data_IF_218509615946
#
_entry.id   IF_218509615946
#
_cell.length_a   1.000
_cell.length_b   1.000
_cell.length_c   1.000
_cell.angle_alpha   90.00
_cell.angle_beta   90.00
_cell.angle_gamma   90.00
#
_symmetry.space_group_name_H-M   'P 1'
#
loop_
_entity.id
_entity.type
_entity.pdbx_description
1 polymer ?
#
# COMPACT_ATOMS: atom_id res chain seq x y z
N UNK A 1 -0.40 12.88 43.31
CA UNK A 1 -0.98 14.03 43.21
C UNK A 1 -2.11 13.81 42.92
N UNK A 2 -3.37 14.77 43.24
CA UNK A 2 -4.39 14.76 43.05
C UNK A 2 -5.05 15.43 41.95
N UNK A 3 -6.22 14.91 41.04
CA UNK A 3 -6.89 15.69 39.76
C UNK A 3 -6.65 16.54 39.47
N UNK A 4 -7.12 17.21 40.29
CA UNK A 4 -6.68 19.07 40.43
C UNK A 4 -5.25 19.50 40.34
N UNK A 5 -4.41 19.19 41.23
CA UNK A 5 -2.68 19.30 40.74
C UNK A 5 -2.31 18.37 39.10
N UNK A 6 -3.39 17.38 38.82
CA UNK A 6 -2.66 16.79 37.36
C UNK A 6 -2.71 17.91 36.52
N UNK A 7 -4.57 18.22 36.70
CA UNK A 7 -5.30 19.32 35.74
C UNK A 7 -3.96 20.48 35.61
N UNK A 8 -4.08 21.36 36.89
CA UNK A 8 -2.97 22.27 37.13
C UNK A 8 -1.76 22.30 36.17
N UNK A 9 -0.91 20.92 36.61
CA UNK A 9 0.25 20.88 36.15
C UNK A 9 0.47 21.18 34.41
N UNK A 10 -0.63 20.13 33.95
CA UNK A 10 -0.83 20.56 32.35
C UNK A 10 -1.16 21.66 31.73
N UNK A 11 -1.98 22.46 32.52
CA UNK A 11 -1.85 24.14 32.23
C UNK A 11 -0.44 24.36 32.29
N UNK A 12 -0.06 24.38 33.05
CA UNK A 12 1.32 24.90 33.41
C UNK A 12 2.66 24.45 32.13
N UNK A 13 2.16 23.25 31.99
CA UNK A 13 3.44 22.19 30.56
C UNK A 13 3.11 23.06 29.55
N UNK A 14 1.40 22.88 29.19
CA UNK A 14 1.49 22.85 27.73
C UNK A 14 1.03 24.87 27.15
N UNK A 15 1.45 25.47 28.40
CA UNK A 15 1.49 26.83 27.64
C UNK A 15 0.25 27.72 27.10
N UNK A 16 -0.33 26.85 26.55
CA UNK A 16 -1.70 27.34 25.88
C UNK A 16 -2.73 27.40 26.66
N UNK A 17 -4.04 28.32 25.84
CA UNK A 17 -5.18 28.21 26.58
C UNK A 17 -6.02 27.26 26.69
N UNK A 18 -6.25 26.31 27.99
CA UNK A 18 -6.88 25.30 28.05
C UNK A 18 -8.24 25.68 28.34
N UNK A 19 -9.43 25.36 27.93
CA UNK A 19 -10.84 26.10 28.95
C UNK A 19 -11.30 24.37 29.04
N UNK A 20 -12.02 25.16 30.70
CA UNK A 20 -12.84 23.72 30.98
C UNK A 20 -14.18 23.41 30.60
N UNK A 21 -14.33 22.21 30.89
CA UNK A 21 -15.68 21.72 29.86
C UNK A 21 -16.64 20.93 30.41
N UNK A 22 -17.00 20.40 29.94
CA UNK A 22 -18.18 19.00 29.97
C UNK A 22 -18.41 18.42 28.94
N UNK A 23 -18.10 17.13 28.74
CA UNK A 23 -18.48 16.13 27.47
C UNK A 23 -19.23 14.96 27.79
N UNK A 24 -20.16 14.66 27.62
CA UNK A 24 -21.14 13.54 28.26
C UNK A 24 -21.04 13.13 29.70
N UNK A 25 -20.88 14.59 30.22
CA UNK A 25 -20.86 14.24 32.19
C UNK A 25 -19.16 14.15 32.21
N UNK A 26 -18.19 14.45 31.59
CA UNK A 26 -17.06 13.94 32.09
C UNK A 26 -16.40 15.40 31.96
N UNK A 27 -15.88 15.60 33.06
CA UNK A 27 -15.47 17.01 33.53
C UNK A 27 -14.12 17.08 32.52
N UNK A 28 -13.43 17.80 31.70
CA UNK A 28 -12.65 18.10 31.17
C UNK A 28 -11.56 19.36 30.85
N UNK A 29 -10.30 19.12 30.15
CA UNK A 29 -9.44 20.43 29.81
C UNK A 29 -9.52 20.26 28.29
N UNK A 30 -10.18 21.18 27.89
CA UNK A 30 -10.41 21.30 26.14
C UNK A 30 -9.08 22.46 25.37
N UNK A 31 -8.53 21.91 24.82
CA UNK A 31 -7.20 23.01 24.28
C UNK A 31 -7.33 23.08 22.54
N UNK A 32 -7.46 23.82 21.62
CA UNK A 32 -7.88 24.46 20.22
C UNK A 32 -6.90 25.49 19.99
N UNK A 33 -6.07 24.73 18.68
CA UNK A 33 -5.02 25.22 17.85
C UNK A 33 -6.07 25.13 16.58
N UNK A 34 -5.55 26.36 16.06
CA UNK A 34 -5.72 27.17 14.63
C UNK A 34 -4.27 26.96 14.09
N UNK A 35 -4.28 26.07 13.15
CA UNK A 35 -3.33 25.75 11.65
C UNK A 35 -4.06 26.37 10.66
N UNK A 36 -3.24 26.42 9.52
CA UNK A 36 -3.54 26.67 8.07
C UNK A 36 -3.98 25.40 7.22
N UNK A 37 -4.24 24.40 7.72
CA UNK A 37 -4.79 23.31 7.57
C UNK A 37 -6.34 23.39 8.36
N UNK A 38 -6.73 24.10 9.48
CA UNK A 38 -7.59 24.23 10.03
C UNK A 38 -7.61 24.05 11.92
N UNK A 39 -9.10 23.89 12.63
CA UNK A 39 -8.29 23.81 13.78
C UNK A 39 -7.99 22.47 14.27
N UNK A 40 -7.00 22.27 15.12
CA UNK A 40 -6.80 21.35 16.00
C UNK A 40 -7.18 20.87 17.49
N UNK A 41 -7.96 20.44 17.81
CA UNK A 41 -8.75 20.32 19.48
C UNK A 41 -8.07 18.89 20.18
N UNK A 42 -7.63 19.22 21.26
CA UNK A 42 -7.20 17.99 22.17
C UNK A 42 -7.91 18.01 23.62
N UNK A 43 -8.33 16.96 23.52
CA UNK A 43 -9.33 16.94 25.09
C UNK A 43 -8.61 16.22 26.06
N UNK A 44 -8.45 16.38 27.17
CA UNK A 44 -7.85 16.07 27.85
C UNK A 44 -8.49 15.86 29.45
N UNK A 45 -8.72 14.34 29.90
CA UNK A 45 -9.79 14.15 31.20
C UNK A 45 -8.46 13.61 32.30
N UNK A 46 -8.55 14.58 33.48
CA UNK A 46 -8.31 13.87 34.46
C UNK A 46 -9.05 12.88 35.79
N UNK A 47 -8.86 11.37 35.30
CA UNK A 47 -9.50 11.05 36.93
C UNK A 47 -8.93 9.71 37.45
N UNK A 48 -8.81 9.76 38.59
CA UNK A 48 -8.31 8.79 39.54
C UNK A 48 -6.95 8.68 38.97
N UNK A 49 -5.86 9.87 39.47
CA UNK A 49 -4.47 9.96 39.02
C UNK A 49 -4.45 9.84 37.59
N UNK A 50 -4.83 9.60 36.70
CA UNK A 50 -4.32 9.04 35.31
C UNK A 50 -5.62 10.28 34.17
N UNK A 51 -4.75 10.44 33.10
CA UNK A 51 -4.57 11.15 32.26
C UNK A 51 -5.43 10.43 30.66
N UNK A 52 -6.79 10.96 30.80
CA UNK A 52 -7.34 10.39 29.17
C UNK A 52 -7.21 11.76 28.00
N UNK A 53 -6.38 11.63 26.83
CA UNK A 53 -6.24 11.95 26.06
C UNK A 53 -6.72 11.52 24.65
N UNK A 54 -7.75 12.70 24.52
CA UNK A 54 -8.26 12.50 22.91
C UNK A 54 -7.83 13.82 21.72
N UNK A 55 -7.27 13.51 20.64
CA UNK A 55 -7.08 14.47 19.90
C UNK A 55 -7.89 14.57 18.40
N UNK A 56 -8.31 15.12 18.32
CA UNK A 56 -9.27 15.94 16.99
C UNK A 56 -8.63 16.38 16.21
N UNK A 57 -8.16 16.26 14.60
CA UNK A 57 -7.57 16.46 13.68
C UNK A 57 -8.08 17.56 13.45
N UNK A 58 -7.70 18.47 12.11
CA UNK A 58 -8.32 19.81 11.95
C UNK A 58 -9.58 19.47 11.43
N UNK A 59 -10.83 20.40 11.55
CA UNK A 59 -12.27 20.70 11.71
C UNK A 59 -12.98 19.35 12.38
N UNK A 60 -12.36 18.65 12.67
CA UNK A 60 -12.94 17.06 13.09
C UNK A 60 -13.47 16.45 14.40
N UNK A 61 -13.55 17.84 14.95
CA UNK A 61 -13.84 17.55 16.70
C UNK A 61 -15.22 17.46 16.25
N UNK A 62 -16.03 16.50 17.33
CA UNK A 62 -17.40 16.45 17.83
C UNK A 62 -17.32 15.86 18.95
N UNK A 63 -18.59 16.60 20.12
CA UNK A 63 -18.83 16.27 20.87
C UNK A 63 -19.37 15.38 21.16
N UNK A 64 -20.22 14.52 20.21
CA UNK A 64 -20.87 12.85 20.51
C UNK A 64 -19.53 11.77 20.32
N UNK A 65 -18.70 12.52 19.05
CA UNK A 65 -17.42 11.52 19.29
C UNK A 65 -16.24 11.45 20.56
N UNK A 66 -16.07 12.28 20.68
CA UNK A 66 -15.67 12.82 21.72
C UNK A 66 -16.03 12.03 23.71
N UNK A 67 -16.98 12.12 23.11
CA UNK A 67 -18.07 11.72 24.71
C UNK A 67 -18.04 9.97 24.24
N UNK A 68 -17.90 9.26 23.27
CA UNK A 68 -18.01 8.01 23.11
C UNK A 68 -16.89 6.84 23.33
N UNK A 69 -15.74 8.14 23.24
CA UNK A 69 -14.37 7.79 23.33
C UNK A 69 -13.59 7.95 24.89
N UNK A 70 -14.17 8.44 25.62
CA UNK A 70 -14.06 9.39 26.92
C UNK A 70 -15.24 7.98 28.44
N UNK A 71 -15.89 7.52 27.27
CA UNK A 71 -16.19 6.39 28.09
C UNK A 71 -15.91 5.00 27.67
N UNK A 72 -14.28 4.82 27.16
CA UNK A 72 -13.46 4.17 27.10
C UNK A 72 -12.33 3.72 28.07
N UNK A 73 -12.18 2.61 29.34
CA UNK A 73 -11.59 2.32 29.74
C UNK A 73 -9.73 3.13 29.63
N UNK A 74 -9.54 4.17 30.69
CA UNK A 74 -8.18 4.51 30.67
C UNK A 74 -7.13 3.33 30.75
N UNK A 75 -7.18 2.39 30.81
CA UNK A 75 -5.98 1.78 31.14
C UNK A 75 -5.48 0.81 29.83
N UNK A 76 -4.14 0.77 29.52
CA UNK A 76 -3.39 0.37 28.60
C UNK A 76 -3.07 -1.06 29.35
N UNK A 77 -2.99 -2.30 28.89
CA UNK A 77 -2.92 -3.79 29.39
C UNK A 77 -1.51 -4.02 28.69
N UNK A 78 -0.59 -2.78 27.40
CA UNK A 78 0.48 -3.50 26.69
C UNK A 78 -0.27 -3.94 25.68
N UNK A 79 -1.29 -4.12 25.23
CA UNK A 79 -2.32 -4.94 24.67
C UNK A 79 -3.10 -4.19 24.10
N UNK A 80 -3.51 -4.53 22.50
CA UNK A 80 -4.82 -3.61 21.70
C UNK A 80 -5.95 -4.41 21.86
N UNK A 81 -6.39 -3.79 22.73
CA UNK A 81 -8.33 -4.14 23.54
C UNK A 81 -9.07 -3.21 22.67
N UNK A 82 -9.62 -3.70 22.21
CA UNK A 82 -10.52 -2.52 21.65
C UNK A 82 -11.96 -2.62 21.91
N UNK A 83 -12.65 -1.61 21.88
CA UNK A 83 -13.93 -1.29 22.58
C UNK A 83 -14.91 -0.79 21.06
N UNK A 84 -16.09 -1.41 21.35
CA UNK A 84 -17.16 -0.77 20.57
C UNK A 84 -17.33 0.41 20.59
N UNK A 85 -17.48 1.18 19.11
CA UNK A 85 -17.64 2.31 19.03
C UNK A 85 -19.19 2.29 18.24
N UNK A 86 -20.17 2.96 18.75
CA UNK A 86 -21.65 3.17 17.73
C UNK A 86 -21.83 4.91 17.88
N UNK A 87 -21.55 5.63 16.56
CA UNK A 87 -21.76 7.19 17.18
C UNK A 87 -22.11 7.33 15.53
N UNK A 88 -23.79 7.87 15.13
CA UNK A 88 -24.11 8.17 14.12
C UNK A 88 -23.57 8.44 13.16
N UNK A 89 -22.88 7.87 11.92
CA UNK A 89 -21.95 8.83 11.01
C UNK A 89 -20.67 8.69 11.44
N UNK A 90 -20.05 7.81 12.56
CA UNK A 90 -18.42 7.62 12.53
C UNK A 90 -18.22 6.28 11.72
N UNK A 91 -17.44 6.71 10.62
CA UNK A 91 -16.89 5.47 10.19
C UNK A 91 -16.21 4.34 11.13
N UNK A 92 -15.30 4.95 11.95
CA UNK A 92 -14.53 4.16 13.24
C UNK A 92 -14.84 3.25 13.73
N UNK A 93 -15.55 2.06 13.76
CA UNK A 93 -16.44 0.86 15.03
C UNK A 93 -15.92 0.81 16.08
N UNK A 94 -14.42 1.39 16.52
CA UNK A 94 -13.87 1.07 17.38
C UNK A 94 -12.99 1.93 17.95
N UNK A 95 -12.51 1.44 19.73
CA UNK A 95 -11.46 2.66 19.82
C UNK A 95 -10.19 1.56 20.68
N UNK A 96 -9.29 2.53 21.11
CA UNK A 96 -8.31 1.34 21.63
C UNK A 96 -7.50 2.38 22.40
N UNK A 97 -7.19 1.90 23.69
CA UNK A 97 -6.66 2.94 24.59
C UNK A 97 -5.03 2.42 24.42
N UNK A 98 -4.43 3.46 23.96
CA UNK A 98 -2.77 3.10 24.25
C UNK A 98 -2.02 3.82 25.08
N UNK A 99 -1.20 3.32 25.77
CA UNK A 99 -0.57 3.25 26.79
C UNK A 99 0.49 4.99 26.44
N UNK A 100 1.35 5.25 27.72
CA UNK A 100 2.45 6.60 27.03
C UNK A 100 2.96 6.34 25.81
N UNK A 101 3.04 7.02 24.99
CA UNK A 101 3.69 7.23 23.69
C UNK A 101 5.25 6.98 23.79
N UNK A 102 6.18 6.61 23.80
CA UNK A 102 7.26 6.36 24.13
C UNK A 102 8.50 7.93 23.99
N UNK A 103 7.64 9.08 24.66
CA UNK A 103 8.42 10.11 24.63
C UNK A 103 8.13 10.68 23.45
N UNK A 104 7.94 12.40 23.77
CA UNK A 104 8.17 13.39 24.03
C UNK A 104 7.81 14.26 24.39
N UNK A 105 6.86 14.24 25.46
CA UNK A 105 6.36 15.46 26.78
C UNK A 105 7.21 15.84 26.82
N UNK A 106 7.44 17.09 27.51
CA UNK A 106 7.72 17.86 28.45
C UNK A 106 8.17 17.41 29.64
N UNK A 107 6.83 16.83 30.11
CA UNK A 107 6.96 16.45 31.82
C UNK A 107 6.62 14.86 31.56
N UNK A 108 7.98 14.22 32.29
CA UNK A 108 7.24 12.74 32.12
C UNK A 108 6.83 12.04 33.09
N UNK A 109 6.45 13.23 34.04
CA UNK A 109 5.30 12.03 35.18
C UNK A 109 3.80 12.31 34.83
N UNK A 110 3.65 13.30 33.62
CA UNK A 110 2.26 13.45 33.52
C UNK A 110 2.23 12.25 32.10
N UNK A 111 3.49 11.77 30.85
CA UNK A 111 3.51 11.14 30.51
C UNK A 111 3.01 9.76 30.88
N UNK A 112 3.70 9.45 32.29
CA UNK A 112 3.95 8.04 32.49
C UNK A 112 2.17 7.67 33.05
N UNK A 113 1.36 8.65 33.49
CA UNK A 113 -0.21 8.86 33.68
C UNK A 113 -0.83 9.06 32.45
N UNK A 114 -0.64 9.13 31.16
CA UNK A 114 -0.88 9.76 29.85
C UNK A 114 -1.61 8.27 29.38
N UNK A 115 -2.80 7.92 28.84
CA UNK A 115 -3.34 7.02 28.33
C UNK A 115 -4.25 7.75 27.15
N UNK A 116 -3.63 7.38 25.58
CA UNK A 116 -4.46 8.48 24.35
C UNK A 116 -5.83 7.38 23.80
N UNK A 117 -6.69 7.98 24.06
CA UNK A 117 -7.76 6.73 23.48
C UNK A 117 -8.15 7.60 21.85
N UNK A 118 -7.70 6.17 20.81
CA UNK A 118 -7.89 6.75 19.38
C UNK A 118 -9.20 6.20 18.81
N UNK A 119 -9.94 6.69 18.08
CA UNK A 119 -11.12 5.88 16.78
C UNK A 119 -10.75 5.17 15.62
N UNK A 120 -10.46 4.04 15.81
CA UNK A 120 -10.49 2.93 14.75
C UNK A 120 -10.90 2.49 14.19
N UNK A 121 -10.98 1.59 12.77
CA UNK A 121 -12.01 1.00 12.31
C UNK A 121 -11.50 -0.59 12.52
N UNK A 122 -11.95 -1.80 12.42
CA UNK A 122 -11.60 -3.05 13.32
C UNK A 122 -10.76 -3.29 12.21
N UNK A 123 -10.74 -3.16 10.72
CA UNK A 123 -9.94 -3.45 9.61
C UNK A 123 -8.49 -2.88 9.89
N UNK A 124 -8.33 -2.17 10.84
CA UNK A 124 -6.83 -1.12 10.95
C UNK A 124 -5.86 -2.05 12.33
N UNK A 125 -6.74 -2.76 13.14
CA UNK A 125 -6.22 -3.04 14.28
C UNK A 125 -6.42 -5.21 14.32
N UNK A 126 -5.52 -5.79 15.07
CA UNK A 126 -5.29 -6.94 15.56
C UNK A 126 -5.24 -7.16 17.12
N UNK A 127 -6.98 -7.81 17.51
CA UNK A 127 -7.33 -7.96 18.82
C UNK A 127 -6.46 -8.75 19.18
N UNK A 128 -5.84 -8.06 21.16
CA UNK A 128 -4.80 -8.46 21.04
C UNK A 128 -3.29 -8.56 20.77
N UNK A 129 -3.09 -8.12 20.28
CA UNK A 129 -1.56 -7.76 19.27
C UNK A 129 -0.78 -6.99 20.29
N UNK A 130 0.34 -6.93 20.68
CA UNK A 130 1.22 -5.97 21.48
C UNK A 130 1.28 -4.85 21.12
N UNK A 131 0.82 -3.94 22.28
CA UNK A 131 1.27 -2.25 21.81
C UNK A 131 2.25 -1.79 20.75
N UNK A 132 3.34 -2.76 21.33
CA UNK A 132 4.25 -2.09 20.21
C UNK A 132 4.73 -2.42 18.71
N UNK A 133 4.23 -3.50 18.61
CA UNK A 133 3.69 -4.08 16.97
C UNK A 133 2.51 -3.03 16.34
N UNK A 134 1.48 -2.75 17.18
CA UNK A 134 0.61 -2.01 16.72
C UNK A 134 1.24 -0.48 16.28
N UNK A 135 2.03 0.16 17.04
CA UNK A 135 2.95 1.30 17.09
C UNK A 135 3.58 1.29 15.86
N UNK A 136 4.07 0.11 15.62
CA UNK A 136 5.51 0.03 14.90
C UNK A 136 4.32 -0.42 12.87
N UNK A 137 3.07 -0.82 13.09
CA UNK A 137 2.25 -1.12 12.00
C UNK A 137 1.76 0.42 11.51
N UNK A 138 1.29 1.07 12.48
CA UNK A 138 0.76 2.55 11.92
C UNK A 138 1.88 3.26 11.99
N UNK A 139 2.85 3.59 11.86
CA UNK A 139 3.81 4.64 12.25
C UNK A 139 4.22 4.48 10.75
N UNK A 140 5.47 5.85 10.10
CA UNK A 140 5.80 5.94 8.97
C UNK A 140 5.80 5.31 7.99
N UNK A 141 6.63 3.64 8.63
CA UNK A 141 7.96 3.00 7.72
C UNK A 141 6.68 1.64 7.29
N UNK A 142 5.06 1.90 8.77
CA UNK A 142 4.49 1.03 8.28
C UNK A 142 3.23 1.30 7.48
N UNK A 143 2.16 1.35 7.67
CA UNK A 143 0.53 2.12 7.31
C UNK A 143 0.63 3.13 6.89
N UNK A 144 1.59 4.09 8.12
CA UNK A 144 1.75 5.69 7.64
C UNK A 144 0.02 6.43 8.19
N UNK A 145 -0.54 5.25 9.02
CA UNK A 145 -1.91 5.74 9.89
C UNK A 145 -1.90 6.33 10.70
N UNK A 146 -0.34 6.74 11.71
CA UNK A 146 -0.35 7.78 12.48
C UNK A 146 -0.20 8.91 12.17
N UNK A 147 -0.14 9.51 11.10
CA UNK A 147 -0.93 11.08 10.69
C UNK A 147 -2.28 11.06 10.76
N UNK A 148 -3.25 9.96 10.37
CA UNK A 148 -4.18 9.94 10.56
C UNK A 148 -5.17 9.60 11.13
N UNK A 149 -4.40 9.14 13.01
CA UNK A 149 -5.52 8.44 14.34
C UNK A 149 -6.04 9.55 14.74
N UNK A 150 -5.07 10.90 14.98
CA UNK A 150 -5.99 11.85 15.33
C UNK A 150 -7.57 12.16 14.11
N UNK A 151 -7.71 12.02 13.45
CA UNK A 151 -8.96 12.32 12.28
C UNK A 151 -10.19 11.65 12.58
N UNK A 152 -11.28 11.97 13.47
CA UNK A 152 -11.98 11.32 13.52
C UNK A 152 -13.00 10.56 12.27
N UNK A 153 -12.71 11.52 11.67
CA UNK A 153 -13.87 11.26 10.53
C UNK A 153 -13.61 11.00 8.78
N UNK A 154 -12.19 10.47 9.60
CA UNK A 154 -11.31 9.63 7.99
C UNK A 154 -12.10 8.90 7.37
N UNK A 155 -11.70 8.33 6.13
CA UNK A 155 -11.70 7.02 5.90
C UNK A 155 -11.30 5.62 6.40
N UNK A 156 -11.56 4.55 6.28
CA UNK A 156 -10.37 3.55 7.35
C UNK A 156 -9.23 3.46 6.20
N UNK A 157 -8.57 3.11 6.90
CA UNK A 157 -7.19 2.48 6.15
C UNK A 157 -6.52 1.27 6.45
N UNK A 158 -7.68 0.30 5.98
CA UNK A 158 -7.37 -1.16 6.24
C UNK A 158 -6.11 -1.20 6.05
N UNK A 159 -5.73 -2.04 7.51
CA UNK A 159 -4.30 -2.93 7.36
C UNK A 159 -3.99 -4.69 6.83
N UNK A 160 -3.64 -4.81 6.10
CA UNK A 160 -2.93 -6.82 5.85
C UNK A 160 -1.30 -6.46 6.15
N UNK A 161 -1.76 -7.84 6.93
CA UNK A 161 -0.32 -8.48 7.13
C UNK A 161 0.28 -9.04 6.01
N UNK A 162 1.25 -8.58 5.14
CA UNK A 162 1.84 -9.30 4.35
C UNK A 162 2.88 -10.35 4.51
N UNK A 163 3.31 -11.20 3.58
CA UNK A 163 4.60 -11.36 2.90
C UNK A 163 4.48 -12.62 1.44
N UNK A 164 5.68 -12.45 1.43
CA UNK A 164 6.24 -12.53 -0.21
C UNK A 164 6.80 -14.49 -0.21
N UNK A 165 5.81 -15.15 -0.86
CA UNK A 165 6.11 -16.31 -1.07
C UNK A 165 7.23 -17.23 -1.58
N UNK A 166 7.40 -16.60 -2.71
CA UNK A 166 8.52 -16.49 -3.53
C UNK A 166 9.64 -15.36 -3.33
N UNK A 167 10.66 -16.13 -4.85
CA UNK A 167 11.87 -14.63 -4.78
C UNK A 167 11.51 -13.13 -5.17
N UNK A 168 11.67 -12.18 -5.19
CA UNK A 168 11.37 -10.96 -5.61
C UNK A 168 12.58 -10.37 -6.03
N UNK A 169 13.92 -11.00 -6.45
CA UNK A 169 14.69 -10.10 -7.02
C UNK A 169 14.66 -8.45 -7.06
N UNK A 170 15.55 -7.36 -6.64
CA UNK A 170 15.02 -5.93 -6.61
C UNK A 170 13.80 -5.40 -6.15
N UNK A 171 12.90 -6.26 -5.53
CA UNK A 171 11.50 -5.63 -5.57
C UNK A 171 11.44 -4.94 -4.49
N UNK A 172 10.03 -4.56 -3.82
CA UNK A 172 9.86 -3.96 -2.59
C UNK A 172 9.82 -4.87 -1.56
N UNK A 173 9.36 -6.18 -1.93
CA UNK A 173 9.58 -7.32 -0.61
C UNK A 173 10.55 -8.27 -0.78
N UNK A 174 11.19 -8.70 -0.12
CA UNK A 174 11.79 -9.86 0.21
C UNK A 174 10.85 -10.96 0.55
N UNK A 175 11.50 -12.13 0.05
CA UNK A 175 10.78 -13.61 0.67
C UNK A 175 11.24 -13.69 2.23
N UNK A 176 9.77 -13.69 2.83
CA UNK A 176 9.97 -13.70 4.35
C UNK A 176 8.81 -15.06 4.86
N UNK A 177 9.41 -15.62 5.75
CA UNK A 177 8.16 -16.54 6.74
C UNK A 177 7.43 -15.58 7.72
N UNK A 178 7.63 -14.52 7.68
CA UNK A 178 7.22 -13.47 8.99
C UNK A 178 6.28 -12.42 8.08
N UNK A 179 4.96 -12.26 8.35
CA UNK A 179 3.78 -11.41 8.06
C UNK A 179 4.87 -9.53 8.35
N UNK A 180 4.48 -8.79 7.69
CA UNK A 180 4.74 -6.87 7.94
C UNK A 180 3.68 -6.68 7.58
N UNK A 181 3.44 -5.68 8.31
CA UNK A 181 1.77 -4.90 8.26
C UNK A 181 2.06 -4.07 7.04
N UNK A 182 0.89 -3.87 6.17
CA UNK A 182 1.21 -2.67 5.32
C UNK A 182 -0.47 -2.42 5.07
N UNK A 183 -0.67 -1.11 4.12
CA UNK A 183 -2.13 -0.84 3.91
C UNK A 183 -2.96 -2.06 2.78
N UNK A 184 -3.50 -2.49 3.01
CA UNK A 184 -4.26 -3.63 2.37
C UNK A 184 -4.41 -2.86 0.79
N UNK A 185 -4.42 -1.23 0.77
CA UNK A 185 -4.78 -0.96 -0.49
C UNK A 185 -3.50 -1.36 -1.47
N UNK A 186 -2.56 -0.41 -0.91
CA UNK A 186 -1.47 -0.09 -1.71
C UNK A 186 -0.67 -1.80 -1.94
N UNK A 187 -0.98 -3.17 -0.94
CA UNK A 187 -1.05 -4.57 -1.76
C UNK A 187 -1.55 -4.76 -2.85
N UNK A 188 -3.19 -4.35 -2.68
CA UNK A 188 -4.38 -4.02 -3.82
C UNK A 188 -3.99 -3.46 -5.04
N UNK A 189 -3.22 -2.47 -5.27
CA UNK A 189 -3.05 -1.52 -6.51
C UNK A 189 -1.49 -0.92 -6.71
N UNK A 190 -0.54 -1.40 -5.93
CA UNK A 190 0.81 -1.68 -6.33
C UNK A 190 1.10 -3.13 -6.13
N UNK A 191 1.60 -3.78 -5.18
CA UNK A 191 2.52 -4.41 -4.66
C UNK A 191 2.05 -6.05 -5.86
N UNK A 192 0.82 -6.49 -5.58
CA UNK A 192 0.19 -7.92 -6.37
C UNK A 192 -0.01 -7.11 -7.95
N UNK A 193 -0.16 -6.15 -8.36
CA UNK A 193 -0.86 -5.62 -9.67
C UNK A 193 0.98 -5.65 -10.46
N UNK A 194 1.37 -4.92 -9.70
CA UNK A 194 3.23 -4.68 -10.58
C UNK A 194 3.88 -5.63 -10.16
N UNK A 195 3.92 -6.45 -9.38
CA UNK A 195 4.76 -7.80 -8.98
C UNK A 195 5.09 -8.47 -10.16
N UNK A 196 6.32 -9.45 -10.89
CA UNK A 196 6.54 -10.03 -11.20
C UNK A 196 5.80 -11.16 -11.54
N UNK A 197 5.76 -11.63 -12.73
CA UNK A 197 4.67 -12.55 -13.30
C UNK A 197 4.80 -14.01 -12.48
N UNK A 198 4.35 -14.49 -11.53
CA UNK A 198 4.30 -16.08 -11.31
C UNK A 198 5.15 -15.66 -9.71
N UNK A 199 5.08 -14.76 -9.16
CA UNK A 199 5.48 -14.51 -8.02
C UNK A 199 4.17 -14.40 -7.15
N UNK A 200 4.48 -15.18 -6.12
CA UNK A 200 3.19 -15.39 -4.97
C UNK A 200 3.53 -14.22 -3.83
N UNK A 201 2.28 -13.54 -3.34
CA UNK A 201 2.42 -12.89 -2.55
C UNK A 201 1.05 -12.90 -1.38
N UNK A 202 1.58 -13.71 -0.07
CA UNK A 202 -0.07 -13.63 0.89
C UNK A 202 -0.12 -12.75 2.15
N UNK A 203 -1.14 -12.69 1.50
CA UNK A 203 -1.92 -11.35 2.20
C UNK A 203 -3.07 -11.31 3.16
N UNK A 204 -2.39 -11.01 4.82
CA UNK A 204 -3.75 -11.17 5.93
C UNK A 204 -4.54 -10.13 6.07
N UNK A 205 -6.19 -10.15 6.22
CA UNK A 205 -6.65 -9.27 6.77
C UNK A 205 -6.68 -9.59 8.01
N UNK A 206 -7.11 -8.22 8.83
CA UNK A 206 -7.41 -8.48 10.27
C UNK A 206 -8.86 -9.55 10.44
N UNK A 207 -9.71 -9.31 10.11
CA UNK A 207 -10.64 -10.30 10.10
C UNK A 207 -10.27 -11.75 9.93
N UNK A 208 -9.19 -12.32 9.71
CA UNK A 208 -8.39 -13.53 9.33
C UNK A 208 -8.82 -14.05 7.96
N UNK A 209 -9.12 -13.38 6.95
CA UNK A 209 -9.21 -13.79 5.46
C UNK A 209 -7.71 -14.02 5.01
N UNK A 210 -7.30 -14.76 4.33
CA UNK A 210 -5.92 -14.90 3.66
C UNK A 210 -6.07 -14.90 2.02
N UNK A 211 -5.45 -13.94 1.32
CA UNK A 211 -5.50 -13.63 0.17
C UNK A 211 -4.17 -13.95 -0.84
N UNK A 212 -3.92 -15.15 -1.07
CA UNK A 212 -2.98 -15.64 -1.77
C UNK A 212 -3.04 -15.08 -3.48
N UNK A 213 -2.10 -14.59 -4.19
CA UNK A 213 -2.11 -13.95 -5.43
C UNK A 213 -0.86 -14.05 -5.83
N UNK A 214 -1.05 -14.13 -7.40
CA UNK A 214 0.55 -13.82 -7.83
C UNK A 214 0.02 -13.04 -9.35
N UNK A 215 0.93 -12.48 -10.26
CA UNK A 215 0.43 -11.66 -11.47
C UNK A 215 0.56 -12.96 -12.41
N UNK A 216 -0.26 -13.57 -13.39
CA UNK A 216 -0.58 -13.70 -14.72
C UNK A 216 -0.68 -12.85 -15.55
N UNK A 217 0.23 -12.31 -16.32
CA UNK A 217 0.13 -11.34 -17.33
C UNK A 217 -0.11 -10.28 -16.77
N UNK A 218 -1.62 -9.61 -17.33
CA UNK A 218 -2.39 -8.83 -17.22
C UNK A 218 -3.61 -8.87 -15.61
N UNK A 219 -3.50 -9.70 -15.01
CA UNK A 219 -4.14 -10.81 -14.48
C UNK A 219 -3.67 -10.90 -13.42
N UNK A 220 -4.25 -10.88 -11.88
CA UNK A 220 -4.25 -11.46 -10.92
C UNK A 220 -4.89 -12.53 -10.40
N UNK A 221 -4.27 -13.57 -10.46
CA UNK A 221 -5.25 -15.28 -9.86
C UNK A 221 -4.24 -15.74 -8.61
N UNK A 222 -5.64 -16.03 -8.08
CA UNK A 222 -5.04 -17.07 -6.74
C UNK A 222 -6.23 -17.42 -5.80
N UNK A 223 -6.47 -17.70 -4.80
CA UNK A 223 -7.03 -17.64 -3.75
C UNK A 223 -7.32 -16.92 -2.97
N UNK A 224 -8.55 -16.75 -2.24
CA UNK A 224 -9.13 -15.92 -1.13
C UNK A 224 -9.70 -17.30 -0.15
N UNK A 225 -8.97 -16.98 0.87
CA UNK A 225 -9.23 -18.43 2.01
C UNK A 225 -9.91 -17.48 3.64
N UNK A 226 -11.46 -17.89 3.67
CA UNK A 226 -12.42 -17.28 4.93
C UNK A 226 -11.56 -18.01 6.36
N UNK A 227 -11.85 -17.00 7.12
CA UNK A 227 -11.28 -17.37 8.87
C UNK A 227 -11.91 -19.13 8.72
N UNK A 228 -13.06 -19.87 8.38
CA UNK A 228 -13.72 -21.08 8.42
C UNK A 228 -13.04 -22.34 7.48
N UNK A 229 -11.82 -21.40 6.80
CA UNK A 229 -10.65 -22.07 5.69
C UNK A 229 -11.90 -22.69 4.35
N UNK A 230 -12.92 -22.12 4.15
CA UNK A 230 -13.39 -21.95 2.78
C UNK A 230 -12.85 -21.12 1.91
N UNK A 231 -12.44 -21.74 0.93
CA UNK A 231 -11.49 -20.84 -0.11
C UNK A 231 -12.20 -20.95 -1.82
N UNK A 232 -12.28 -19.31 -2.12
CA UNK A 232 -12.89 -19.17 -3.66
C UNK A 232 -11.40 -18.51 -4.27
N UNK A 233 -11.48 -18.95 -5.73
CA UNK A 233 -10.59 -18.63 -6.54
C UNK A 233 -10.70 -17.42 -7.18
N UNK A 234 -9.79 -16.22 -6.77
CA UNK A 234 -9.40 -15.17 -7.27
C UNK A 234 -8.94 -15.05 -9.12
N UNK A 235 -9.08 -14.54 -9.72
CA UNK A 235 -9.21 -14.18 -11.18
C UNK A 235 -9.53 -12.80 -11.76
N UNK A 236 -8.78 -12.16 -11.31
CA UNK A 236 -9.35 -10.45 -11.73
C UNK A 236 -8.33 -9.61 -12.96
N UNK A 237 -8.71 -8.63 -13.44
CA UNK A 237 -7.72 -7.72 -13.89
C UNK A 237 -7.01 -7.20 -12.99
N UNK A 238 -5.55 -6.49 -13.12
CA UNK A 238 -4.32 -5.98 -11.93
C UNK A 238 -5.05 -5.34 -11.24
N UNK A 239 -5.88 -4.09 -12.02
CA UNK A 239 -6.03 -2.91 -11.90
C UNK A 239 -7.30 -2.90 -11.12
N UNK A 240 -8.05 -3.99 -11.02
CA UNK A 240 -9.38 -3.55 -10.81
C UNK A 240 -9.67 -4.40 -8.93
N UNK A 241 -8.67 -5.01 -8.86
CA UNK A 241 -8.09 -5.76 -7.48
C UNK A 241 -9.17 -5.33 -6.04
N UNK A 242 -8.64 -3.64 -5.86
CA UNK A 242 -9.16 -3.09 -4.96
C UNK A 242 -10.03 -2.58 -5.13
N UNK A 243 -10.87 -2.40 -5.89
CA UNK A 243 -12.08 -2.13 -6.21
C UNK A 243 -13.07 -3.44 -5.79
N UNK A 244 -12.91 -4.51 -5.99
CA UNK A 244 -12.99 -5.93 -6.03
C UNK A 244 -12.92 -6.46 -4.64
N UNK A 245 -11.68 -6.75 -4.10
CA UNK A 245 -11.56 -7.19 -2.75
C UNK A 245 -11.16 -6.25 -1.77
N UNK A 246 -11.02 -5.06 -1.94
CA UNK A 246 -10.81 -4.03 -0.60
C UNK A 246 -11.80 -4.05 0.04
N UNK A 247 -13.14 -4.34 -0.45
CA UNK A 247 -14.36 -4.54 0.51
C UNK A 247 -14.07 -5.91 1.88
N UNK A 248 -13.63 -6.43 1.05
CA UNK A 248 -13.62 -8.03 2.29
C UNK A 248 -12.35 -7.53 3.42
N UNK A 249 -11.39 -6.67 3.14
CA UNK A 249 -10.70 -5.99 3.92
C UNK A 249 -11.03 -4.85 4.45
N UNK A 250 -12.82 -4.49 4.17
CA UNK A 250 -13.08 -3.51 5.02
C UNK A 250 -14.31 -4.65 6.03
N UNK A 251 -14.75 -6.47 6.01
CA UNK A 251 -15.45 -6.55 6.97
C UNK A 251 -16.86 -7.02 5.92
N UNK A 252 -16.45 -7.11 4.40
CA UNK A 252 -17.62 -7.51 3.21
C UNK A 252 -17.59 -9.10 3.33
N UNK A 253 -18.58 -9.23 3.28
CA UNK A 253 -18.84 -10.84 2.57
C UNK A 253 -17.89 -11.36 1.37
N UNK A 254 -17.14 -12.33 1.45
CA UNK A 254 -16.18 -12.78 0.10
C UNK A 254 -17.29 -13.12 -0.71
N UNK A 255 -18.62 -13.88 -0.33
CA UNK A 255 -19.20 -14.55 -1.21
C UNK A 255 -19.84 -13.97 -2.65
N UNK A 256 -20.08 -12.71 -2.68
CA UNK A 256 -20.57 -12.15 -3.64
C UNK A 256 -19.65 -10.94 -4.20
N UNK A 257 -18.18 -10.91 -3.61
CA UNK A 257 -16.78 -10.21 -4.40
C UNK A 257 -15.96 -10.99 -5.48
N UNK A 258 -15.76 -11.83 -5.11
CA UNK A 258 -14.92 -13.02 -5.53
C UNK A 258 -15.71 -14.06 -6.91
N UNK A 259 -16.00 -13.68 -7.79
CA UNK A 259 -16.45 -14.10 -8.78
C UNK A 259 -15.08 -14.06 -9.74
N UNK A 260 -14.82 -14.80 -10.63
CA UNK A 260 -13.61 -15.39 -11.60
C UNK A 260 -14.45 -13.75 -12.70
N UNK A 261 -14.13 -12.50 -13.05
CA UNK A 261 -15.09 -12.18 -14.23
C UNK A 261 -13.88 -12.27 -15.13
N UNK A 262 -14.92 -13.04 -16.03
CA UNK A 262 -14.37 -12.57 -17.70
C UNK A 262 -13.85 -11.05 -17.82
N UNK A 263 -12.76 -10.99 -18.00
CA UNK A 263 -12.50 -9.85 -18.32
C UNK A 263 -11.56 -9.50 -19.90
N UNK A 264 -11.87 -8.38 -21.01
CA UNK A 264 -10.83 -8.29 -21.63
C UNK A 264 -9.75 -8.16 -21.18
N UNK A 265 -8.54 -8.68 -21.58
CA UNK A 265 -7.47 -8.32 -21.87
C UNK A 265 -7.35 -6.63 -21.75
N UNK A 266 -6.35 -6.58 -20.67
CA UNK A 266 -5.37 -5.04 -21.04
C UNK A 266 -5.12 -5.18 -22.22
N UNK A 267 -5.56 -4.54 -23.22
CA UNK A 267 -4.74 -3.64 -24.61
C UNK A 267 -3.60 -3.25 -24.61
N UNK A 268 -2.95 -3.47 -25.35
CA UNK A 268 -1.48 -2.52 -25.85
C UNK A 268 -0.71 -2.25 -24.72
N UNK A 269 -0.43 -3.81 -23.69
CA UNK A 269 0.58 -3.79 -22.87
C UNK A 269 2.07 -4.84 -23.10
N UNK A 270 2.29 -4.62 -22.49
CA UNK A 270 3.98 -5.41 -22.77
C UNK A 270 5.06 -5.76 -21.63
N UNK A 271 5.41 -6.45 -21.44
CA UNK A 271 6.81 -6.62 -20.15
C UNK A 271 7.74 -6.40 -20.57
N UNK A 272 8.02 -5.34 -20.05
CA UNK A 272 9.69 -4.82 -20.25
C UNK A 272 10.61 -4.97 -19.34
N UNK A 273 12.00 -5.44 -19.35
CA UNK A 273 13.20 -5.29 -19.16
C UNK A 273 14.45 -4.45 -19.34
N UNK A 274 15.01 -4.10 -18.69
CA UNK A 274 15.90 -2.86 -19.36
C UNK A 274 17.27 -2.61 -18.46
N UNK A 275 18.28 -2.52 -19.07
CA UNK A 275 19.43 -2.04 -18.25
C UNK A 275 19.68 -0.22 -18.77
N UNK A 276 19.89 0.82 -18.10
CA UNK A 276 20.80 1.90 -18.62
C UNK A 276 21.70 2.27 -17.86
N UNK A 277 22.56 2.86 -18.23
CA UNK A 277 23.67 3.36 -17.26
C UNK A 277 23.46 4.48 -16.63
N UNK A 278 22.56 5.10 -16.77
CA UNK A 278 21.97 6.49 -16.16
C UNK A 278 21.20 6.29 -15.45
N UNK A 279 20.18 5.66 -15.76
CA UNK A 279 18.99 5.30 -14.92
C UNK A 279 18.53 4.26 -13.81
N UNK A 280 19.66 3.22 -14.04
CA UNK A 280 19.22 1.57 -13.92
C UNK A 280 18.96 0.31 -14.09
N UNK A 281 18.47 -0.45 -13.95
CA UNK A 281 17.86 -1.51 -14.26
C UNK A 281 16.47 -2.03 -13.79
N UNK A 282 15.56 -2.62 -14.57
CA UNK A 282 14.67 -3.84 -14.21
C UNK A 282 15.31 -4.95 -14.52
N UNK A 283 15.47 -5.61 -13.55
CA UNK A 283 15.91 -6.92 -13.05
C UNK A 283 15.02 -7.92 -13.44
N UNK A 284 13.83 -7.57 -12.82
CA UNK A 284 12.27 -8.50 -13.55
C UNK A 284 11.98 -7.81 -14.90
N UNK A 285 11.21 -8.65 -15.36
CA UNK A 285 9.80 -8.04 -16.34
C UNK A 285 8.71 -7.28 -15.40
N UNK A 286 8.38 -5.85 -16.28
CA UNK A 286 7.62 -4.93 -15.74
C UNK A 286 6.20 -4.79 -16.29
N UNK A 287 5.45 -4.82 -15.87
CA UNK A 287 3.82 -4.77 -17.24
C UNK A 287 4.03 -3.46 -17.70
N UNK A 288 3.89 -3.12 -18.83
CA UNK A 288 3.77 -1.67 -19.04
C UNK A 288 2.86 -1.59 -19.74
N UNK A 289 2.33 -0.19 -20.41
CA UNK A 289 1.58 -0.03 -21.16
C UNK A 289 2.38 0.51 -22.72
N UNK A 290 1.86 0.16 -23.98
CA UNK A 290 2.70 0.15 -25.30
C UNK A 290 3.37 2.05 -24.65
N UNK A 291 2.55 2.92 -24.49
CA UNK A 291 2.60 4.30 -24.83
C UNK A 291 4.42 4.42 -23.76
N UNK A 292 4.06 3.63 -22.51
CA UNK A 292 5.27 4.17 -21.47
C UNK A 292 6.73 3.10 -22.19
N UNK A 293 6.32 1.88 -22.52
CA UNK A 293 7.35 1.93 -23.38
C UNK A 293 7.80 2.33 -24.55
N UNK A 294 7.31 2.88 -25.90
CA UNK A 294 7.70 3.70 -26.70
C UNK A 294 8.30 5.30 -25.61
N UNK A 295 7.83 5.65 -24.70
CA UNK A 295 8.44 6.69 -24.16
C UNK A 295 9.78 6.31 -23.55
N UNK A 296 9.96 4.82 -23.22
CA UNK A 296 11.39 4.62 -22.61
C UNK A 296 12.00 4.60 -23.55
N UNK A 297 11.94 4.19 -24.99
CA UNK A 297 12.75 3.76 -25.90
C UNK A 297 13.29 5.12 -26.58
N UNK A 298 12.49 5.95 -26.95
CA UNK A 298 12.64 7.67 -27.11
C UNK A 298 13.99 8.01 -26.32
N UNK A 299 12.97 8.63 -24.53
CA UNK A 299 13.49 9.37 -23.60
C UNK A 299 15.12 8.60 -23.22
N UNK A 300 14.96 6.97 -23.11
CA UNK A 300 16.47 6.59 -22.16
C UNK A 300 16.77 5.41 -22.99
N UNK A 301 16.16 4.53 -24.08
CA UNK A 301 17.20 3.63 -24.75
C UNK A 301 17.90 3.90 -25.23
N UNK A 302 17.53 5.14 -26.17
CA UNK A 302 18.29 5.85 -27.21
C UNK A 302 19.93 6.47 -26.60
N UNK A 303 19.61 7.07 -25.72
CA UNK A 303 20.25 8.83 -24.88
C UNK A 303 21.73 8.55 -24.86
N UNK A 304 21.52 6.89 -24.84
CA UNK A 304 23.34 6.30 -24.19
C UNK A 304 23.76 4.99 -24.91
N UNK A 305 24.49 4.94 -25.61
CA UNK A 305 25.20 3.94 -25.79
C UNK A 305 25.10 2.38 -25.47
N UNK A 306 24.95 0.99 -25.39
CA UNK A 306 24.97 0.50 -24.91
C UNK A 306 23.47 0.08 -23.61
N UNK A 307 22.89 1.04 -23.88
CA UNK A 307 21.38 1.30 -23.11
C UNK A 307 21.18 -0.09 -24.30
N UNK A 308 19.68 -1.00 -23.01
CA UNK A 308 19.10 -1.82 -23.88
C UNK A 308 18.02 -2.21 -23.83
N UNK A 309 16.96 -2.53 -24.25
CA UNK A 309 15.82 -3.09 -23.39
C UNK A 309 15.16 -4.59 -24.20
N UNK A 310 14.22 -5.09 -23.41
CA UNK A 310 13.54 -6.26 -23.96
C UNK A 310 12.09 -6.14 -23.68
N UNK A 311 11.41 -6.17 -25.04
CA UNK A 311 9.81 -6.38 -24.56
C UNK A 311 9.30 -7.62 -24.61
N UNK A 312 8.92 -8.13 -23.99
CA UNK A 312 7.46 -9.42 -23.95
C UNK A 312 6.55 -9.21 -24.57
N UNK A 313 6.01 -10.35 -25.55
CA UNK A 313 4.21 -10.19 -25.18
C UNK A 313 3.42 -10.87 -24.73
N UNK A 314 2.10 -11.32 -24.60
CA UNK A 314 1.32 -12.64 -23.67
C UNK A 314 1.97 -13.58 -24.14
N UNK A 315 2.06 -14.23 -25.26
CA UNK A 315 2.66 -15.25 -26.03
C UNK A 315 3.72 -15.71 -26.12
N UNK A 316 4.67 -14.91 -25.02
CA UNK A 316 6.21 -14.76 -24.92
C UNK A 316 6.90 -14.28 -26.32
N UNK A 317 6.59 -13.98 -27.32
CA UNK A 317 7.12 -13.20 -28.44
C UNK A 317 8.30 -11.87 -28.16
N UNK A 318 9.59 -11.84 -28.59
CA UNK A 318 10.15 -10.79 -27.59
C UNK A 318 10.57 -10.03 -28.92
N UNK A 319 11.28 -8.69 -28.70
CA UNK A 319 11.82 -8.22 -29.31
C UNK A 319 12.63 -7.26 -27.96
N UNK A 320 13.54 -7.40 -28.75
CA UNK A 320 15.34 -6.75 -28.15
C UNK A 320 15.89 -5.47 -28.81
N UNK A 321 16.15 -4.41 -28.20
CA UNK A 321 16.83 -2.99 -28.77
C UNK A 321 17.75 -2.60 -27.76
N UNK A 322 19.13 -2.47 -28.65
CA UNK A 322 20.17 -1.75 -28.07
C UNK A 322 20.34 -0.48 -28.76
N UNK A 323 20.36 0.61 -28.03
CA UNK A 323 21.37 2.11 -28.29
C UNK A 323 23.04 1.17 -28.59
N UNK A 324 22.73 1.74 -30.35
CA UNK A 324 24.44 1.19 -30.59
C UNK A 324 25.75 2.23 -30.23
N UNK A 325 26.87 2.33 -30.48
CA UNK A 325 28.10 2.80 -29.64
C UNK A 325 27.45 4.20 -30.84
N UNK A 326 26.89 3.81 -31.96
CA UNK A 326 26.76 5.62 -33.06
C UNK A 326 25.79 5.92 -32.69
N UNK A 327 25.01 5.80 -31.69
CA UNK A 327 23.69 6.41 -31.67
C UNK A 327 22.32 5.71 -32.39
N UNK A 328 22.60 4.81 -32.77
CA UNK A 328 21.46 4.07 -33.63
C UNK A 328 20.77 2.85 -32.60
N UNK A 329 19.77 2.32 -33.14
CA UNK A 329 18.78 1.54 -32.87
C UNK A 329 18.87 -0.29 -33.16
N UNK A 330 19.40 -0.75 -32.42
CA UNK A 330 19.57 -2.08 -33.00
C UNK A 330 18.71 -2.74 -32.57
N UNK A 331 17.61 -3.40 -33.60
CA UNK A 331 16.13 -4.28 -32.79
C UNK A 331 16.39 -5.64 -33.85
N UNK A 332 15.99 -6.45 -32.57
CA UNK A 332 16.38 -7.78 -33.10
C UNK A 332 14.98 -8.46 -32.21
N UNK A 333 15.00 -9.48 -32.42
CA UNK A 333 13.99 -10.84 -32.16
C UNK A 333 15.57 -12.44 -32.18
N UNK A 334 14.93 -12.76 -31.02
CA UNK A 334 15.63 -14.47 -31.01
C UNK A 334 14.77 -15.31 -31.54
N UNK A 335 15.68 -15.77 -32.15
CA UNK A 335 15.21 -17.65 -32.40
C UNK A 335 15.85 -18.69 -31.98
N UNK A 336 15.04 -19.31 -30.45
CA UNK A 336 16.16 -20.21 -29.96
C UNK A 336 16.74 -21.26 -30.19
N UNK A 337 15.64 -21.70 -31.70
CA UNK A 337 15.34 -23.50 -31.81
C UNK A 337 16.66 -23.36 -33.33
N UNK A 338 17.38 -22.26 -33.08
CA UNK A 338 18.17 -22.16 -34.76
C UNK A 338 19.63 -21.26 -33.79
N UNK A 339 19.42 -21.22 -32.72
CA UNK A 339 20.30 -20.66 -32.05
C UNK A 339 21.04 -18.66 -32.79
N UNK A 340 20.11 -18.46 -32.81
CA UNK A 340 20.35 -17.13 -33.70
C UNK A 340 19.23 -15.92 -33.01
N UNK A 341 19.97 -14.78 -33.18
CA UNK A 341 18.87 -13.29 -33.59
C UNK A 341 18.97 -13.07 -34.80
N UNK A 342 17.13 -12.25 -35.35
CA UNK A 342 17.03 -12.14 -36.58
C UNK A 342 17.17 -10.37 -36.23
N UNK A 343 17.84 -9.50 -36.45
CA UNK A 343 18.23 -7.76 -36.39
C UNK A 343 18.40 -7.62 -37.28
N UNK A 344 17.60 -5.85 -37.57
CA UNK A 344 18.71 -4.91 -38.10
C UNK A 344 18.67 -3.32 -37.27
N UNK A 345 19.39 -2.81 -37.49
CA UNK A 345 18.91 -0.99 -37.33
C UNK A 345 17.52 -0.78 -37.62
N UNK A 346 17.06 0.28 -36.77
CA UNK A 346 15.93 0.89 -37.52
C UNK A 346 15.77 2.47 -36.74
N UNK A 347 14.67 2.87 -37.32
CA UNK A 347 14.37 4.65 -36.44
C UNK A 347 13.54 4.45 -35.55
N UNK A 348 13.51 4.70 -34.94
CA UNK A 348 12.34 5.38 -33.52
C UNK A 348 10.63 4.96 -33.80
N UNK A 349 10.88 5.32 -34.94
CA UNK A 349 9.43 5.61 -35.60
C UNK A 349 9.09 3.51 -36.39
N UNK A 350 10.42 3.07 -36.57
CA UNK A 350 10.05 1.81 -36.85
C UNK A 350 9.64 0.54 -35.48
N UNK A 351 10.73 1.38 -34.37
CA UNK A 351 10.63 0.45 -33.27
C UNK A 351 9.51 0.61 -32.72
N UNK A 352 8.99 1.79 -32.56
CA UNK A 352 7.68 1.82 -32.45
C UNK A 352 6.49 0.95 -33.24
N UNK A 353 6.37 0.94 -34.27
CA UNK A 353 5.39 0.48 -35.12
C UNK A 353 5.85 -1.54 -34.99
N UNK A 354 7.03 -1.24 -34.60
CA UNK A 354 7.33 -2.90 -34.59
C UNK A 354 6.69 -3.58 -32.62
N UNK A 355 6.96 -2.65 -32.18
CA UNK A 355 6.18 -2.58 -30.67
C UNK A 355 4.22 -2.57 -30.62
N UNK A 356 4.27 -1.55 -31.57
CA UNK A 356 2.62 -1.91 -31.50
C UNK A 356 1.99 -2.96 -32.44
N UNK A 357 2.76 -3.90 -32.95
CA UNK A 357 2.45 -5.46 -34.00
C UNK A 357 2.75 -6.17 -32.69
N UNK A 358 3.89 -6.34 -31.72
CA UNK A 358 3.94 -6.94 -30.86
C UNK A 358 2.91 -7.03 -29.68
N UNK A 359 2.33 -5.71 -29.11
CA UNK A 359 1.51 -5.43 -28.22
C UNK A 359 0.10 -6.26 -28.28
N UNK A 360 -0.04 -5.43 -29.92
CA UNK A 360 -1.42 -5.45 -30.36
C UNK A 360 -1.68 -7.17 -31.37
N UNK A 361 -1.09 -7.22 -32.00
CA UNK A 361 -0.89 -8.67 -32.54
C UNK A 361 -0.25 -10.15 -32.21
N UNK A 362 0.12 -9.71 -30.87
CA UNK A 362 0.91 -10.84 -29.41
C UNK A 362 2.26 -11.89 -30.30
N UNK A 363 3.02 -11.19 -31.67
CA UNK A 363 3.78 -11.89 -32.53
C UNK A 363 5.28 -10.35 -32.68
N UNK A 364 6.12 -11.58 -32.81
CA UNK A 364 7.36 -10.35 -33.27
C UNK A 364 7.39 -10.32 -35.06
N UNK A 365 7.22 -8.89 -35.66
CA UNK A 365 7.32 -8.69 -36.70
C UNK A 365 8.74 -8.40 -37.54
N UNK A 366 9.84 -8.62 -36.55
CA UNK A 366 10.89 -7.91 -37.05
C UNK A 366 11.53 -9.35 -38.48
N UNK A 367 11.26 -10.37 -38.59
CA UNK A 367 11.60 -11.55 -39.18
C UNK A 367 11.28 -11.27 -40.44
N UNK A 368 9.98 -10.21 -41.04
CA UNK A 368 9.22 -10.05 -41.90
C UNK A 368 10.44 -8.38 -42.88
N UNK A 369 10.81 -7.71 -41.95
CA UNK A 369 11.21 -6.10 -42.36
C UNK A 369 12.43 -6.90 -43.41
N UNK A 370 12.59 -6.11 -44.90
CA UNK A 370 13.81 -5.94 -45.33
C UNK A 370 14.66 -5.62 -44.56
N UNK A 371 16.46 -6.41 -45.13
CA UNK A 371 17.53 -6.26 -44.88
C UNK A 371 17.62 -6.83 -43.27
N UNK A 372 16.77 -7.60 -42.78
CA UNK A 372 17.30 -8.23 -41.65
C UNK A 372 18.65 -9.69 -41.67
N UNK A 373 18.85 -9.18 -41.10
CA UNK A 373 20.68 -9.78 -40.95
C UNK A 373 20.28 -11.56 -39.51
N UNK A 374 21.21 -12.49 -39.79
CA UNK A 374 21.09 -13.32 -39.12
C UNK A 374 22.11 -13.46 -38.02
N UNK A 375 22.15 -13.43 -36.61
CA UNK A 375 23.67 -13.12 -35.80
C UNK A 375 23.60 -14.63 -35.13
N UNK A 376 24.25 -15.21 -35.34
CA UNK A 376 24.43 -16.84 -34.14
C UNK A 376 24.62 -16.17 -33.00
N UNK A 377 24.01 -16.87 -32.08
CA UNK A 377 24.83 -17.18 -30.29
C UNK A 377 25.73 -18.13 -30.71
N UNK A 378 26.59 -17.85 -29.85
CA UNK A 378 27.93 -18.93 -29.33
C UNK A 378 27.52 -20.07 -28.47
#
# INVERSE_FOLDING_TARGET
MTDEEIAERIRQVRRREQRPSVIGGHPVLIETVRLPTGAVTTVHRVLDGRITVLRAGADSFSDDVARALLDVPAVSTGKIEPFAVDVPGLRLDRAVALGPDLGSGPDRELDERTVTVVAVHHSEILPGEAEADFHRAISSRGTGLVHRLNEWNRHPVPRADARLLDDWPGGLMRRSTRFHPWPAERMLTLVAPDGPAGVRVEIQGMDGHVLTLQRRWDRAVGTLTSPGGASAAVDLPRHDLWARLGPVFLGADPAGLVTAAEGVPESDVLELRYQTEDHGSAALPRLESLDSCVARLDRQILRTPGNWAVFTSRSDAVIQVECTDDGRLWLETPEPDTKQSLGRLVTVREATALLEVLAREDRSAVAGLPGVEAVPWD
#
